data_IF_343129020299
#
_entry.id   IF_343129020299
#
_cell.length_a   1.000
_cell.length_b   1.000
_cell.length_c   1.000
_cell.angle_alpha   90.00
_cell.angle_beta   90.00
_cell.angle_gamma   90.00
#
_symmetry.space_group_name_H-M   'P 1'
#
loop_
_entity.id
_entity.type
_entity.pdbx_description
1 polymer ?
#
# COMPACT_ATOMS: atom_id res chain seq x y z
N UNK A 1 -0.42 16.57 7.26
CA UNK A 1 -0.04 15.33 6.13
C UNK A 1 -1.31 15.38 5.33
N UNK A 2 -2.41 16.45 5.34
CA UNK A 2 -3.35 16.55 4.85
C UNK A 2 -4.22 17.11 3.82
N UNK A 3 -3.18 18.01 2.58
CA UNK A 3 -3.36 18.93 1.73
C UNK A 3 -2.99 18.41 0.33
N UNK A 4 -2.55 16.90 0.35
CA UNK A 4 -1.68 16.88 -1.55
C UNK A 4 -3.69 16.63 -2.24
N UNK A 5 -3.78 17.37 -2.51
CA UNK A 5 -5.13 17.48 -3.54
C UNK A 5 -5.10 17.17 -4.78
N UNK A 6 -3.62 16.70 -5.43
CA UNK A 6 -3.42 16.01 -6.77
C UNK A 6 -1.86 15.60 -6.74
N UNK A 7 -1.83 14.66 -7.73
CA UNK A 7 -0.60 14.00 -7.76
C UNK A 7 -0.76 13.82 -9.23
N UNK A 8 0.74 14.52 -9.93
CA UNK A 8 1.20 14.39 -11.47
C UNK A 8 1.68 12.93 -11.52
N UNK A 9 1.11 12.87 -12.88
CA UNK A 9 1.46 11.49 -13.17
C UNK A 9 1.60 11.18 -15.17
N UNK A 10 2.69 11.50 -15.68
CA UNK A 10 2.75 11.45 -17.44
C UNK A 10 1.91 12.29 -18.12
N UNK A 11 1.95 13.26 -17.26
CA UNK A 11 1.27 14.84 -17.90
C UNK A 11 -0.54 14.78 -17.57
N UNK A 12 -0.65 13.76 -16.86
CA UNK A 12 -1.92 13.77 -16.72
C UNK A 12 -2.00 14.11 -15.31
N UNK A 13 -2.99 14.82 -14.03
CA UNK A 13 -3.42 15.03 -12.94
C UNK A 13 -4.83 14.02 -12.63
N UNK A 14 -4.05 13.47 -11.49
CA UNK A 14 -4.89 12.59 -10.48
C UNK A 14 -5.37 13.43 -9.55
N UNK A 15 -6.49 13.18 -8.34
CA UNK A 15 -6.86 12.72 -7.25
C UNK A 15 -6.84 11.42 -6.27
N UNK A 16 -6.83 12.04 -5.38
CA UNK A 16 -6.85 11.03 -4.16
C UNK A 16 -8.74 10.93 -4.27
N UNK A 17 -8.92 9.64 -4.10
CA UNK A 17 -10.65 9.66 -4.64
C UNK A 17 -10.80 9.78 -2.61
N UNK A 18 -11.82 10.73 -2.74
CA UNK A 18 -12.76 10.61 -1.38
C UNK A 18 -13.53 9.37 -0.83
N UNK A 19 -14.72 8.67 -1.70
CA UNK A 19 -15.07 7.34 -1.79
C UNK A 19 -14.47 6.39 -0.98
N UNK A 20 -12.43 6.29 -1.31
CA UNK A 20 -12.10 5.58 -0.53
C UNK A 20 -10.62 5.93 0.65
N UNK A 21 -11.22 7.19 1.39
CA UNK A 21 -10.41 8.22 2.47
C UNK A 21 -10.39 7.15 3.76
N UNK A 22 -11.88 6.73 4.30
CA UNK A 22 -12.18 5.78 5.12
C UNK A 22 -11.45 4.47 5.80
N UNK A 23 -10.71 3.99 4.44
CA UNK A 23 -9.73 3.02 4.64
C UNK A 23 -8.49 2.99 4.21
N UNK A 24 -8.04 4.28 4.02
CA UNK A 24 -6.56 4.41 3.30
C UNK A 24 -5.39 4.38 4.36
N UNK A 25 -5.67 4.81 5.76
CA UNK A 25 -5.04 4.40 6.94
C UNK A 25 -4.52 3.33 7.41
N UNK A 26 -5.66 2.16 7.04
CA UNK A 26 -5.61 0.61 7.28
C UNK A 26 -4.89 -0.16 5.87
N UNK A 27 -5.29 0.55 5.17
CA UNK A 27 -4.48 0.01 3.19
C UNK A 27 -3.32 -0.53 3.14
N UNK A 28 -2.63 -1.86 2.97
CA UNK A 28 -1.57 -1.64 2.59
C UNK A 28 -1.50 -2.39 1.28
N UNK A 29 -0.55 -1.79 0.78
CA UNK A 29 0.11 -2.67 -0.96
C UNK A 29 1.10 -3.49 -0.32
N UNK A 30 1.48 -4.59 -0.80
CA UNK A 30 1.94 -5.55 -0.52
C UNK A 30 2.55 -6.33 -2.05
N UNK A 31 3.99 -5.92 -2.03
CA UNK A 31 4.90 -6.89 -2.84
C UNK A 31 5.25 -7.97 -2.94
N UNK A 32 5.26 -8.97 -3.56
CA UNK A 32 5.91 -10.23 -3.06
C UNK A 32 7.02 -10.28 -4.04
N UNK A 33 8.15 -10.54 -3.52
CA UNK A 33 9.39 -10.49 -4.26
C UNK A 33 9.75 -12.00 -5.28
N UNK A 34 9.32 -12.60 -5.04
CA UNK A 34 8.85 -13.94 -6.08
C UNK A 34 7.34 -14.08 -7.12
N UNK A 35 7.14 -13.10 -7.14
CA UNK A 35 5.41 -12.93 -7.72
C UNK A 35 5.96 -11.65 -8.74
N UNK A 36 5.99 -11.26 -9.98
CA UNK A 36 6.80 -10.63 -11.24
C UNK A 36 5.04 -9.58 -11.39
N UNK A 37 4.26 -10.04 -10.83
CA UNK A 37 2.63 -9.36 -10.80
C UNK A 37 1.94 -9.73 -9.62
N UNK A 38 0.88 -9.01 -9.33
CA UNK A 38 0.83 -7.98 -8.92
C UNK A 38 0.37 -7.59 -7.73
N UNK A 39 0.95 -6.32 -7.01
CA UNK A 39 0.25 -5.83 -5.88
C UNK A 39 -1.14 -6.20 -4.98
N UNK A 40 -1.06 -7.24 -3.84
CA UNK A 40 -2.07 -7.48 -3.14
C UNK A 40 -2.10 -5.93 -2.34
N UNK A 41 -3.57 -5.76 -2.21
CA UNK A 41 -4.23 -4.75 -1.05
C UNK A 41 -4.84 -5.34 0.06
N UNK A 42 -4.51 -4.91 0.80
CA UNK A 42 -5.31 -5.42 2.04
C UNK A 42 -6.08 -4.16 2.99
N UNK A 43 -7.16 -4.06 3.23
CA UNK A 43 -8.18 -2.75 3.46
C UNK A 43 -8.70 -2.27 4.89
N UNK A 44 -8.76 -3.74 5.23
CA UNK A 44 -8.53 -4.02 7.30
C UNK A 44 -7.22 -4.74 7.76
N UNK A 45 -7.86 -4.51 9.03
CA UNK A 45 -6.65 -5.60 10.09
C UNK A 45 -7.17 -6.98 9.80
N UNK A 46 -8.31 -7.57 9.62
CA UNK A 46 -8.36 -9.40 9.67
C UNK A 46 -8.26 -9.80 8.29
N UNK A 47 -8.23 -8.84 7.65
CA UNK A 47 -7.52 -9.27 6.65
C UNK A 47 -5.93 -9.35 6.04
N UNK A 48 -5.21 -7.95 6.65
CA UNK A 48 -4.01 -7.91 6.97
C UNK A 48 -3.59 -9.46 8.04
N UNK A 49 -3.99 -9.52 8.76
CA UNK A 49 -3.39 -10.65 9.97
C UNK A 49 -3.93 -11.99 9.71
N UNK A 50 -5.36 -12.12 8.66
CA UNK A 50 -4.85 -13.52 7.63
C UNK A 50 -4.37 -14.05 7.00
N UNK A 51 -3.75 -13.16 6.47
CA UNK A 51 -2.91 -12.88 5.47
C UNK A 51 -1.48 -13.22 5.74
N UNK A 52 -0.71 -12.22 6.71
CA UNK A 52 0.56 -12.63 7.16
C UNK A 52 0.87 -14.19 7.67
N UNK A 53 -0.68 -14.46 8.42
CA UNK A 53 -0.62 -16.02 8.97
C UNK A 53 -0.57 -16.56 8.05
N UNK A 54 -1.31 -16.72 6.53
CA UNK A 54 -0.96 -17.29 5.37
C UNK A 54 0.56 -17.60 4.72
N UNK A 55 1.13 -16.55 5.19
CA UNK A 55 2.70 -15.85 4.74
C UNK A 55 3.72 -17.04 6.14
N UNK A 56 3.19 -17.42 6.76
CA UNK A 56 3.78 -18.17 7.94
C UNK A 56 4.20 -17.15 9.08
N UNK A 57 3.91 -16.01 9.10
CA UNK A 57 3.65 -15.10 10.52
C UNK A 57 3.21 -15.28 11.41
N UNK A 58 4.21 -15.50 12.46
CA UNK A 58 3.57 -16.01 13.70
C UNK A 58 3.90 -14.75 14.46
N UNK A 59 2.94 -14.13 14.98
CA UNK A 59 2.87 -13.18 15.63
C UNK A 59 2.85 -13.68 17.19
N UNK A 60 4.19 -14.13 17.54
CA UNK A 60 4.58 -13.95 19.17
C UNK A 60 4.38 -13.36 20.08
N UNK A 61 2.99 -13.82 21.03
CA UNK A 61 2.68 -12.74 21.99
C UNK A 61 3.39 -12.88 23.10
N UNK A 62 4.05 -11.75 23.29
CA UNK A 62 4.26 -11.73 24.71
C UNK A 62 4.53 -9.77 25.67
N UNK A 63 4.17 -9.63 23.97
CA UNK A 63 4.54 -7.73 24.08
C UNK A 63 3.33 -7.28 24.54
N UNK A 64 2.30 -7.05 25.38
CA UNK A 64 0.86 -6.72 25.00
C UNK A 64 0.95 -5.10 24.57
N UNK A 65 2.12 -4.36 24.20
CA UNK A 65 2.57 -2.96 23.94
C UNK A 65 2.53 -3.04 22.23
N UNK A 66 2.46 -4.05 21.67
CA UNK A 66 3.16 -3.84 20.43
C UNK A 66 2.35 -4.27 19.06
N UNK A 67 1.61 -3.19 18.91
CA UNK A 67 0.48 -3.22 17.39
C UNK A 67 0.97 -4.56 16.71
N UNK A 68 -0.26 -5.47 16.93
CA UNK A 68 0.22 -6.81 15.83
C UNK A 68 0.34 -6.41 14.49
N UNK A 69 -0.48 -5.23 14.15
CA UNK A 69 0.11 -4.76 12.44
C UNK A 69 1.39 -4.56 12.49
N UNK A 70 1.66 -4.04 13.16
CA UNK A 70 3.05 -3.29 13.23
C UNK A 70 4.38 -4.58 13.33
N UNK A 71 3.88 -5.83 14.34
CA UNK A 71 4.85 -6.24 14.47
C UNK A 71 4.83 -7.43 13.15
N UNK A 72 3.38 -7.71 12.05
CA UNK A 72 3.81 -8.21 10.82
C UNK A 72 3.95 -7.74 9.77
N UNK A 73 4.11 -6.57 9.81
CA UNK A 73 4.48 -5.43 8.61
C UNK A 73 6.79 -5.90 9.08
N UNK A 74 7.08 -6.52 10.40
CA UNK A 74 8.69 -6.27 10.06
C UNK A 74 8.72 -7.98 10.27
N UNK A 75 7.75 -9.26 10.33
CA UNK A 75 8.38 -10.08 10.00
C UNK A 75 7.74 -10.26 8.05
N UNK A 76 6.82 -9.63 7.40
CA UNK A 76 6.75 -9.91 6.19
C UNK A 76 8.28 -9.44 5.25
N UNK A 77 8.40 -8.31 5.65
CA UNK A 77 9.88 -7.75 5.20
C UNK A 77 10.89 -8.29 5.05
N UNK A 78 11.62 -9.30 6.49
CA UNK A 78 12.13 -9.49 7.30
C UNK A 78 12.11 -10.80 6.13
N UNK A 79 10.65 -11.34 5.11
CA UNK A 79 10.90 -12.35 4.41
C UNK A 79 10.86 -12.14 3.28
N UNK A 80 11.27 -10.46 2.93
CA UNK A 80 11.10 -10.03 1.37
C UNK A 80 10.28 -9.68 0.98
N UNK A 81 9.35 -9.40 1.62
CA UNK A 81 8.01 -8.64 1.13
C UNK A 81 8.24 -6.90 1.17
N UNK A 82 7.89 -6.80 0.30
CA UNK A 82 7.75 -4.78 0.36
C UNK A 82 6.44 -4.78 0.43
N UNK A 83 6.56 -3.75 1.80
CA UNK A 83 5.20 -3.42 2.25
C UNK A 83 4.94 -1.64 2.24
N UNK A 84 4.11 -1.34 1.08
CA UNK A 84 3.53 0.59 1.67
C UNK A 84 2.53 0.84 2.18
N UNK A 85 2.49 1.76 3.23
CA UNK A 85 0.98 2.38 3.53
C UNK A 85 0.44 3.37 2.04
N UNK A 86 -0.50 3.70 1.55
CA UNK A 86 -0.95 4.75 0.46
C UNK A 86 -0.18 5.30 0.74
N UNK A 87 0.27 6.31 1.73
CA UNK A 87 1.04 7.23 1.64
C UNK A 87 2.42 7.65 1.37
N UNK A 88 2.80 6.35 1.74
CA UNK A 88 4.39 5.89 1.30
C UNK A 88 4.39 5.57 -0.34
N UNK A 89 3.34 4.88 -0.87
CA UNK A 89 3.21 4.02 -2.43
C UNK A 89 2.97 5.67 -2.61
N UNK A 90 2.41 6.30 -2.79
CA UNK A 90 2.08 8.27 -3.34
C UNK A 90 3.19 9.06 -3.43
N UNK A 91 4.39 9.04 -1.92
CA UNK A 91 5.58 9.73 -2.01
C UNK A 91 6.68 8.68 -2.99
N UNK A 92 6.59 7.31 -2.92
CA UNK A 92 7.28 6.80 -4.08
C UNK A 92 6.95 6.80 -5.92
N UNK A 93 5.85 7.44 -5.81
CA UNK A 93 5.43 7.58 -7.12
C UNK A 93 6.05 8.62 -7.09
N UNK A 94 5.81 9.62 -6.57
CA UNK A 94 6.16 11.32 -7.07
C UNK A 94 8.22 11.07 -6.80
N UNK A 95 8.79 10.34 -6.02
CA UNK A 95 9.82 10.31 -5.86
C UNK A 95 10.80 9.66 -7.04
N UNK A 96 10.08 8.70 -7.54
CA UNK A 96 10.85 7.83 -8.62
C UNK A 96 9.60 7.21 -9.79
N UNK A 97 9.05 8.51 -10.19
CA UNK A 97 7.87 8.25 -11.22
C UNK A 97 8.34 7.13 -12.43
N UNK A 98 10.14 7.04 -12.60
CA UNK A 98 9.92 6.50 -14.06
C UNK A 98 10.04 5.14 -13.34
N UNK A 99 10.36 4.54 -12.08
CA UNK A 99 10.53 3.18 -11.65
C UNK A 99 9.36 2.02 -12.07
N UNK A 100 9.56 0.88 -12.53
CA UNK A 100 8.90 0.29 -12.88
C UNK A 100 7.69 -0.11 -11.08
N UNK A 101 8.65 -0.01 -10.22
CA UNK A 101 7.57 -0.19 -9.38
C UNK A 101 6.48 1.70 -9.42
N UNK A 102 6.68 2.82 -9.08
CA UNK A 102 6.10 3.62 -9.63
C UNK A 102 4.69 3.21 -10.80
N UNK A 103 5.79 3.06 -11.55
CA UNK A 103 4.18 2.33 -12.43
C UNK A 103 3.30 1.71 -12.30
N UNK A 104 3.63 0.33 -11.57
CA UNK A 104 2.58 -0.25 -10.78
C UNK A 104 2.24 -0.30 -9.90
N UNK A 105 2.65 0.44 -8.95
CA UNK A 105 1.64 1.32 -7.95
C UNK A 105 0.90 2.16 -8.26
N UNK A 106 0.88 2.89 -9.26
CA UNK A 106 -0.11 4.02 -10.40
C UNK A 106 -1.15 3.10 -10.67
N UNK A 107 -1.02 2.26 -11.71
CA UNK A 107 -2.03 1.18 -12.21
C UNK A 107 -2.68 0.63 -11.10
N UNK A 108 -2.27 0.20 -9.54
CA UNK A 108 -3.20 -0.96 -8.78
C UNK A 108 -4.27 0.25 -8.19
N UNK A 109 -3.19 1.81 -7.58
CA UNK A 109 -3.88 2.49 -7.14
C UNK A 109 -5.30 3.08 -8.12
N UNK A 110 -5.06 3.59 -9.15
CA UNK A 110 -6.26 3.72 -10.39
C UNK A 110 -7.15 2.89 -10.43
N UNK A 111 -6.74 1.13 -10.20
CA UNK A 111 -7.67 0.07 -10.64
C UNK A 111 -8.56 0.39 -9.38
N UNK A 112 -8.07 -0.07 -8.22
CA UNK A 112 -8.50 0.12 -6.75
C UNK A 112 -8.86 1.27 -6.37
N UNK A 113 -9.30 2.12 -7.23
CA UNK A 113 -10.36 3.71 -7.16
C UNK A 113 -9.85 4.22 -6.01
N UNK A 114 -8.28 4.53 -5.69
CA UNK A 114 -7.58 5.10 -4.61
C UNK A 114 -7.78 6.52 -5.49
N UNK A 115 -6.79 6.14 -6.38
CA UNK A 115 -6.83 7.71 -7.64
C UNK A 115 -8.02 7.62 -8.91
N UNK A 116 -8.39 8.75 -8.89
CA UNK A 116 -9.29 8.88 -9.70
C UNK A 116 -8.47 10.12 -10.98
N UNK A 117 -8.45 10.34 -12.37
CA UNK A 117 -8.15 11.10 -13.26
C UNK A 117 -8.88 12.50 -13.23
N UNK A 118 -7.88 13.16 -12.84
CA UNK A 118 -8.86 14.88 -13.13
C UNK A 118 -9.22 15.17 -14.88
N UNK A 119 -10.46 14.99 -15.09
CA UNK A 119 -10.69 15.95 -16.78
C UNK A 119 -9.91 17.32 -16.31
N UNK A 120 -8.99 17.64 -17.90
CA UNK A 120 -8.33 18.77 -18.18
C UNK A 120 -9.37 19.97 -18.53
#
# INVERSE_FOLDING_TARGET
MMDRIALQWRGETYRLNRGTVSFWPRARLIANPEEATPLRLVTDEAQWLAFAQQQGCVVEGESAEQDPCTATVHALEGGGYTVWSVAQALDHIEVAPESDAASHLMACLTQWFFLEKLPL
#
